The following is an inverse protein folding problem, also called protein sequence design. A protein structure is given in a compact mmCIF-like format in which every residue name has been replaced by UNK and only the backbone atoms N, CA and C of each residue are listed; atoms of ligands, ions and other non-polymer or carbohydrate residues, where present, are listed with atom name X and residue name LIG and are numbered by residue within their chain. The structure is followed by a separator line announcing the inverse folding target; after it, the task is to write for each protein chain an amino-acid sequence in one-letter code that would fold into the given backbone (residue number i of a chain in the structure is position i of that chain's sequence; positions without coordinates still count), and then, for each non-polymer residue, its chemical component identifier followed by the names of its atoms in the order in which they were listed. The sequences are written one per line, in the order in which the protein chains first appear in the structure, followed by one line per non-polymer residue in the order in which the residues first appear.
data_IF_441619103012
#
_entry.id   IF_441619103012
#
_cell.length_a   1.000
_cell.length_b   1.000
_cell.length_c   1.000
_cell.angle_alpha   90.00
_cell.angle_beta   90.00
_cell.angle_gamma   90.00
#
_symmetry.space_group_name_H-M   'P 1'
#
loop_
_entity.id
_entity.type
_entity.pdbx_description
1 polymer ?
#
# COMPACT_ATOMS: atom_id res chain seq x y z
N UNK A 1 19.63 8.34 14.37
CA UNK A 1 20.06 7.09 13.47
C UNK A 1 21.55 6.38 13.32
N UNK A 2 21.27 5.36 13.54
CA UNK A 2 22.74 4.50 13.11
C UNK A 2 23.15 4.07 11.85
N UNK A 3 24.23 3.76 11.41
CA UNK A 3 24.40 4.12 9.73
C UNK A 3 24.06 2.64 9.46
N UNK A 4 24.19 1.39 10.00
CA UNK A 4 23.43 0.52 9.85
C UNK A 4 21.66 0.25 9.63
N UNK A 5 21.43 1.33 10.16
CA UNK A 5 19.45 1.34 10.20
C UNK A 5 19.49 2.15 8.89
N UNK A 6 20.53 2.96 8.64
CA UNK A 6 20.56 3.66 7.32
C UNK A 6 20.16 2.92 6.01
N UNK A 7 21.58 2.42 6.21
CA UNK A 7 21.63 1.17 5.12
C UNK A 7 20.60 0.31 4.61
N UNK A 8 20.07 -0.10 5.94
CA UNK A 8 18.79 -1.28 5.67
C UNK A 8 17.75 -0.24 5.28
N UNK A 9 17.39 0.58 6.00
CA UNK A 9 15.98 1.41 5.13
C UNK A 9 16.14 1.59 3.96
N UNK A 10 17.49 2.32 3.44
CA UNK A 10 17.92 2.18 1.74
C UNK A 10 17.82 0.87 1.13
N UNK A 11 17.71 -0.17 1.76
CA UNK A 11 17.62 -1.08 1.02
C UNK A 11 15.81 -1.66 1.10
N UNK A 12 15.24 -1.62 2.25
CA UNK A 12 14.01 -1.69 2.03
C UNK A 12 13.18 -0.84 0.79
N UNK A 13 13.28 0.50 0.90
CA UNK A 13 13.16 1.52 -0.09
C UNK A 13 13.76 0.91 -1.31
N UNK A 14 14.61 0.50 -1.98
CA UNK A 14 14.66 0.08 -3.10
C UNK A 14 14.53 -1.31 -3.39
N UNK A 15 13.73 -2.84 -2.71
CA UNK A 15 13.06 -3.87 -2.64
C UNK A 15 11.37 -3.23 -2.66
N UNK A 16 11.02 -2.07 -2.71
CA UNK A 16 9.88 -1.36 -2.89
C UNK A 16 9.03 -1.58 -1.77
N UNK A 17 10.00 -2.21 -0.18
CA UNK A 17 9.10 -2.10 0.52
C UNK A 17 8.00 -0.97 1.56
N UNK A 18 8.30 0.14 0.63
CA UNK A 18 8.03 1.52 0.53
C UNK A 18 6.59 1.63 0.20
N UNK A 19 5.10 1.61 0.65
CA UNK A 19 4.23 1.73 -0.33
C UNK A 19 3.80 2.63 -1.10
N UNK A 20 3.71 4.01 -0.15
CA UNK A 20 3.11 5.47 -0.14
C UNK A 20 4.74 6.47 0.70
N UNK A 21 4.19 7.67 0.25
CA UNK A 21 4.66 8.80 1.18
C UNK A 21 4.15 9.58 0.62
N UNK A 22 3.28 10.47 2.18
CA UNK A 22 2.93 11.79 2.07
C UNK A 22 3.55 12.77 2.56
N UNK A 23 3.77 13.63 2.26
CA UNK A 23 4.00 14.90 2.78
C UNK A 23 3.00 16.04 2.73
N UNK A 24 2.72 16.40 4.30
CA UNK A 24 2.06 17.85 4.29
C UNK A 24 2.91 18.42 5.46
N UNK A 25 3.42 20.14 5.30
CA UNK A 25 3.98 20.84 5.65
C UNK A 25 5.34 20.15 5.77
N UNK A 26 5.59 20.42 7.19
CA UNK A 26 7.34 19.58 7.64
C UNK A 26 6.85 17.99 8.32
N UNK A 27 5.96 17.44 8.34
CA UNK A 27 5.58 16.04 8.10
C UNK A 27 5.49 15.13 6.84
N UNK A 28 6.14 13.68 7.46
CA UNK A 28 6.00 13.05 6.48
C UNK A 28 5.37 11.93 7.30
N UNK A 29 4.11 11.13 6.21
CA UNK A 29 3.39 9.94 7.03
C UNK A 29 4.01 9.08 5.99
N UNK A 30 3.82 7.29 6.05
CA UNK A 30 4.41 6.42 5.02
C UNK A 30 3.46 5.03 5.75
N UNK A 31 3.02 4.07 4.93
CA UNK A 31 3.21 2.90 5.01
C UNK A 31 4.22 1.86 4.55
N UNK A 32 5.16 1.25 5.38
CA UNK A 32 5.80 0.69 4.82
C UNK A 32 6.01 -0.84 5.29
N UNK A 33 6.39 -1.79 4.26
CA UNK A 33 5.67 -3.33 4.22
C UNK A 33 7.05 -3.86 5.45
N UNK A 34 7.11 -4.53 6.18
CA UNK A 34 8.10 -5.68 7.17
C UNK A 34 7.32 -6.36 7.13
N UNK A 35 7.59 -7.26 8.90
CA UNK A 35 6.27 -8.71 9.41
C UNK A 35 5.02 -8.20 9.17
N UNK A 36 4.56 -7.22 9.20
CA UNK A 36 3.27 -6.57 8.99
C UNK A 36 3.38 -5.11 8.59
N UNK A 37 2.55 -4.59 7.46
CA UNK A 37 2.48 -2.80 7.22
C UNK A 37 2.80 -2.03 8.38
N UNK A 38 3.69 -1.48 8.54
CA UNK A 38 3.78 -0.36 9.22
C UNK A 38 4.21 1.04 8.89
N UNK A 39 2.68 1.82 9.99
CA UNK A 39 3.03 2.89 9.93
C UNK A 39 4.17 4.41 10.23
N UNK A 40 3.88 4.79 9.87
CA UNK A 40 6.10 6.24 9.92
C UNK A 40 5.11 7.59 10.02
N UNK A 41 5.88 7.72 10.84
CA UNK A 41 5.26 9.67 11.01
C UNK A 41 6.69 10.14 11.34
N UNK A 42 7.28 10.84 10.49
CA UNK A 42 8.10 11.63 10.82
C UNK A 42 7.99 13.39 10.55
N UNK A 43 8.45 14.14 11.63
CA UNK A 43 8.54 15.31 11.69
C UNK A 43 9.89 16.23 11.22
N UNK A 44 10.03 16.37 10.15
CA UNK A 44 11.21 17.03 9.33
C UNK A 44 12.04 18.42 10.67
N UNK A 45 11.17 19.25 10.98
CA UNK A 45 11.25 20.28 11.48
C UNK A 45 11.91 20.02 12.93
N UNK A 46 11.41 18.98 14.00
CA UNK A 46 11.36 18.43 15.38
C UNK A 46 13.13 17.46 15.05
N UNK A 47 12.95 17.14 13.83
CA UNK A 47 14.07 15.63 13.44
C UNK A 47 13.36 14.58 14.50
N UNK A 48 12.48 14.46 14.32
CA UNK A 48 11.46 13.34 15.34
C UNK A 48 10.80 12.28 14.05
N UNK A 49 10.44 11.24 15.14
CA UNK A 49 10.21 9.91 14.16
C UNK A 49 9.33 9.51 15.33
N UNK A 50 8.12 8.59 14.81
CA UNK A 50 7.41 7.53 15.59
C UNK A 50 7.26 6.04 13.95
N UNK A 51 6.97 4.89 14.28
CA UNK A 51 6.78 4.17 13.45
C UNK A 51 5.86 3.16 14.79
N UNK A 52 4.78 2.20 14.09
CA UNK A 52 4.15 1.65 14.68
C UNK A 52 4.62 -0.13 14.71
N UNK A 53 5.88 -0.14 14.25
CA UNK A 53 7.01 -1.48 14.58
C UNK A 53 7.40 -1.34 15.62
N UNK A 54 7.46 -2.70 16.59
CA UNK A 54 8.02 -3.16 17.77
C UNK A 54 9.36 -1.86 18.52
N UNK A 55 9.81 -1.77 17.08
CA UNK A 55 11.57 -0.73 17.73
C UNK A 55 10.67 0.80 17.95
N UNK A 56 9.69 1.12 17.27
CA UNK A 56 9.01 2.32 17.84
C UNK A 56 9.23 3.75 17.08
N UNK A 57 10.60 3.83 16.75
CA UNK A 57 11.14 5.18 16.34
C UNK A 57 12.30 4.85 15.63
N UNK A 58 13.97 5.40 15.53
CA UNK A 58 15.07 5.16 14.63
C UNK A 58 15.10 3.67 14.45
N UNK A 59 13.96 3.41 13.27
CA UNK A 59 14.02 2.06 13.08
C UNK A 59 14.58 1.61 10.98
N UNK A 60 14.21 0.72 10.47
CA UNK A 60 14.56 0.43 9.28
C UNK A 60 13.18 1.41 8.42
N UNK A 61 12.23 1.00 8.56
CA UNK A 61 10.97 1.85 8.40
C UNK A 61 11.19 3.31 8.32
N UNK A 62 11.22 4.43 8.86
CA UNK A 62 11.77 5.15 8.90
C UNK A 62 12.99 6.01 8.19
N UNK A 63 13.98 5.10 8.23
CA UNK A 63 14.90 5.00 7.05
C UNK A 63 14.62 5.12 5.60
N UNK A 64 13.89 3.93 5.63
CA UNK A 64 13.18 3.66 3.68
C UNK A 64 12.22 4.61 3.88
N UNK A 65 11.28 5.31 4.42
CA UNK A 65 10.42 6.72 4.24
C UNK A 65 11.23 7.79 4.10
N UNK A 66 12.67 8.18 4.51
CA UNK A 66 13.55 9.50 4.60
C UNK A 66 14.47 9.04 3.21
N UNK A 67 14.27 7.14 2.93
CA UNK A 67 15.56 7.24 1.29
C UNK A 67 14.19 7.54 0.37
N UNK A 68 13.14 6.93 0.37
CA UNK A 68 12.03 7.05 -0.39
C UNK A 68 11.64 9.06 -0.62
N UNK A 69 11.82 9.52 0.50
CA UNK A 69 11.01 11.30 0.28
C UNK A 69 12.79 11.62 -0.08
N UNK A 70 13.63 11.91 0.07
CA UNK A 70 15.06 12.30 -0.82
C UNK A 70 15.21 11.10 -2.41
N UNK A 71 14.48 10.92 -2.34
CA UNK A 71 14.61 10.31 -4.08
C UNK A 71 13.16 10.56 -4.89
N UNK A 72 12.52 11.19 -4.00
CA UNK A 72 11.53 12.38 -4.82
C UNK A 72 10.67 11.07 -4.88
N UNK A 73 10.40 9.88 -4.11
CA UNK A 73 9.10 9.10 -4.18
C UNK A 73 8.01 9.66 -2.81
N UNK A 74 7.36 10.73 -3.27
CA UNK A 74 6.17 11.72 -2.17
C UNK A 74 5.28 11.71 -3.12
N UNK A 75 3.92 11.80 -1.99
CA UNK A 75 2.50 12.66 -3.26
C UNK A 75 2.82 14.14 -1.61
N UNK A 76 2.22 15.70 -2.67
CA UNK A 76 2.39 16.21 -1.24
C UNK A 76 1.01 17.34 -1.45
N UNK A 77 0.61 17.29 -0.17
CA UNK A 77 -0.80 17.55 0.18
C UNK A 77 -0.43 19.16 1.08
N UNK A 78 -1.41 19.65 0.99
CA UNK A 78 -2.00 20.61 1.92
C UNK A 78 -2.85 20.62 2.72
N UNK A 79 -3.58 19.78 2.33
CA UNK A 79 -5.16 19.24 2.88
C UNK A 79 -5.05 18.96 4.15
N UNK A 80 -5.73 19.53 5.09
CA UNK A 80 -5.67 19.07 6.58
C UNK A 80 -6.09 17.56 7.32
N UNK A 81 -6.67 17.02 5.97
CA UNK A 81 -7.16 15.94 6.42
C UNK A 81 -5.59 14.73 6.00
N UNK A 82 -4.59 15.15 5.70
CA UNK A 82 -3.37 14.53 5.34
C UNK A 82 -2.55 13.79 6.93
N UNK A 83 -2.93 15.16 7.75
CA UNK A 83 -2.24 15.04 9.20
C UNK A 83 -3.27 13.81 9.94
N UNK A 84 -4.69 14.13 9.75
CA UNK A 84 -5.31 13.37 10.57
C UNK A 84 -5.30 11.76 10.54
N UNK A 85 -5.95 11.51 8.77
CA UNK A 85 -5.97 10.39 8.27
C UNK A 85 -5.12 10.32 7.07
N UNK A 86 -3.90 10.48 7.25
CA UNK A 86 -2.86 9.87 5.54
C UNK A 86 -3.09 9.13 4.88
N UNK A 87 -3.87 7.45 5.31
CA UNK A 87 -4.19 6.78 4.31
C UNK A 87 -5.35 7.14 3.54
N UNK A 88 -6.35 7.78 4.06
CA UNK A 88 -7.91 8.06 3.73
C UNK A 88 -7.15 9.61 2.07
N UNK A 89 -6.22 10.08 2.78
CA UNK A 89 -5.88 11.22 1.78
C UNK A 89 -5.08 10.59 0.50
N UNK A 90 -3.88 9.39 0.84
CA UNK A 90 -3.61 8.88 -0.49
C UNK A 90 -4.77 7.78 -1.27
N UNK A 91 -5.78 7.32 -0.18
CA UNK A 91 -6.98 6.60 -0.86
C UNK A 91 -7.53 7.36 -2.03
N UNK A 92 -7.59 8.49 -1.66
CA UNK A 92 -8.59 9.93 -2.73
C UNK A 92 -7.72 10.00 -3.52
N UNK A 93 -6.04 10.44 -3.10
CA UNK A 93 -5.35 11.09 -4.47
C UNK A 93 -4.86 9.70 -5.38
N UNK A 94 -5.14 8.45 -4.95
CA UNK A 94 -5.17 7.22 -5.58
C UNK A 94 -6.03 6.80 -6.57
N UNK A 95 -7.21 7.43 -6.60
CA UNK A 95 -8.59 7.18 -6.63
C UNK A 95 -8.85 8.62 -8.44
N UNK A 96 -8.30 9.76 -7.70
CA UNK A 96 -8.79 11.33 -8.74
C UNK A 96 -7.67 11.72 -9.31
N UNK A 97 -6.44 11.44 -8.78
CA UNK A 97 -4.79 12.01 -9.57
C UNK A 97 -4.01 10.67 -10.30
N UNK A 98 -4.10 9.77 -9.35
CA UNK A 98 -3.29 8.51 -10.03
C UNK A 98 -3.53 7.63 -9.96
N UNK A 99 -4.73 6.57 -10.66
CA UNK A 99 -5.27 5.55 -10.11
C UNK A 99 -4.22 4.03 -10.51
N UNK A 100 -3.30 4.33 -11.79
CA UNK A 100 -2.23 3.58 -11.73
C UNK A 100 -1.39 3.44 -10.79
N UNK A 101 -0.77 4.27 -10.12
CA UNK A 101 -0.17 4.30 -9.14
C UNK A 101 -0.91 3.76 -7.98
N UNK A 102 -1.86 3.99 -7.90
CA UNK A 102 -3.00 3.18 -6.61
C UNK A 102 -2.88 1.64 -6.83
N UNK A 103 -3.06 1.00 -8.57
CA UNK A 103 -3.21 -0.33 -8.48
C UNK A 103 -1.81 -1.07 -8.16
N UNK A 104 -0.81 -0.28 -8.52
CA UNK A 104 0.04 -0.62 -8.46
C UNK A 104 0.60 -1.13 -6.69
N UNK A 105 0.24 0.22 -5.80
CA UNK A 105 0.47 -0.13 -4.64
C UNK A 105 -0.66 -0.99 -3.86
N UNK A 106 -1.38 -0.82 -4.69
CA UNK A 106 -2.92 -1.64 -3.55
C UNK A 106 -1.94 -3.42 -4.21
N UNK A 107 -2.26 -4.09 -5.62
CA UNK A 107 -1.51 -4.77 -5.29
C UNK A 107 -0.28 -5.95 -5.38
N UNK A 108 0.67 -3.90 -4.63
CA UNK A 108 1.81 -5.10 -3.99
C UNK A 108 1.74 -4.84 -2.55
N UNK A 109 0.58 -4.71 -2.15
CA UNK A 109 -0.02 -5.12 -0.62
C UNK A 109 -0.51 -6.09 -0.41
N UNK A 110 -1.91 -6.31 -1.75
CA UNK A 110 -2.51 -7.36 -1.63
C UNK A 110 -1.63 -8.87 -1.64
N UNK A 111 -0.44 -8.98 -2.86
CA UNK A 111 0.72 -10.34 -2.75
C UNK A 111 1.30 -10.11 -1.59
N UNK A 112 1.68 -9.33 -0.34
CA UNK A 112 1.85 -9.25 0.78
C UNK A 112 1.01 -10.34 1.30
N UNK A 113 -0.04 -9.31 1.75
CA UNK A 113 -1.16 -9.90 2.73
C UNK A 113 -1.83 -11.14 2.44
N UNK A 114 -1.94 -11.81 1.23
CA UNK A 114 -2.05 -13.04 0.38
C UNK A 114 -1.32 -14.25 1.20
N UNK A 115 0.11 -13.71 1.39
CA UNK A 115 1.08 -14.60 2.22
C UNK A 115 1.10 -14.49 3.63
N UNK A 116 0.46 -13.24 4.68
CA UNK A 116 0.50 -13.09 5.91
C UNK A 116 -0.97 -12.74 6.53
N UNK A 117 -1.90 -12.20 5.72
CA UNK A 117 -3.17 -13.03 6.63
C UNK A 117 -3.66 -13.73 6.49
N UNK A 118 -3.86 -13.87 8.26
CA UNK A 118 -4.26 -15.37 8.72
C UNK A 118 -6.06 -15.43 8.60
N UNK A 119 -6.61 -14.36 8.47
CA UNK A 119 -8.38 -14.64 8.35
C UNK A 119 -8.68 -14.45 6.59
N UNK A 120 -8.24 -13.70 5.69
CA UNK A 120 -8.38 -13.00 4.54
C UNK A 120 -9.07 -12.04 4.68
N UNK A 121 -9.13 -11.00 5.70
CA UNK A 121 -10.10 -10.10 5.90
C UNK A 121 -9.46 -8.99 5.36
N UNK A 122 -8.17 -8.92 5.67
CA UNK A 122 -7.45 -7.32 4.70
C UNK A 122 -7.04 -7.91 3.44
N UNK A 123 -6.75 -8.73 2.93
CA UNK A 123 -6.62 -9.43 1.54
C UNK A 123 -8.59 -9.43 0.81
N UNK A 124 -9.51 -9.50 1.33
CA UNK A 124 -10.74 -9.35 0.94
C UNK A 124 -10.77 -7.57 0.89
N UNK A 125 -10.80 -7.21 1.74
CA UNK A 125 -10.30 -5.47 1.70
C UNK A 125 -9.97 -4.90 0.78
N UNK A 126 -8.73 -5.38 0.72
CA UNK A 126 -7.97 -4.88 -0.93
C UNK A 126 -8.19 -5.43 -1.74
N UNK A 127 -8.96 -6.44 -2.24
CA UNK A 127 -9.36 -6.55 -3.04
C UNK A 127 -10.57 -5.90 -3.48
N UNK A 128 -11.42 -5.44 -2.95
CA UNK A 128 -12.35 -4.39 -2.77
C UNK A 128 -11.83 -3.01 -3.45
N UNK A 129 -10.87 -2.54 -2.51
CA UNK A 129 -10.32 -2.04 -3.16
C UNK A 129 -9.29 -1.57 -4.65
N UNK A 130 -9.20 -2.46 -4.84
CA UNK A 130 -8.59 -3.01 -6.46
C UNK A 130 -9.34 -2.74 -7.48
N UNK A 131 -10.71 -3.63 -7.16
CA UNK A 131 -12.07 -3.68 -7.96
C UNK A 131 -12.49 -2.21 -8.21
N UNK A 132 -12.75 -1.42 -7.26
CA UNK A 132 -13.30 -0.01 -7.34
C UNK A 132 -11.85 0.68 -8.14
N UNK A 133 -10.74 0.49 -8.22
CA UNK A 133 -10.15 1.35 -8.76
C UNK A 133 -9.59 0.76 -10.37
N UNK A 134 -9.41 -0.34 -10.37
CA UNK A 134 -9.40 -1.22 -11.67
C UNK A 134 -9.94 -0.56 -13.21
N UNK A 135 -11.42 -0.12 -13.03
CA UNK A 135 -11.82 0.54 -14.13
C UNK A 135 -11.31 1.88 -14.45
N UNK A 136 -11.13 2.72 -13.52
CA UNK A 136 -10.14 4.02 -13.72
C UNK A 136 -8.93 3.97 -14.60
N UNK A 137 -8.26 2.52 -14.46
CA UNK A 137 -7.10 2.41 -15.15
C UNK A 137 -7.12 1.24 -15.64
N UNK A 138 -7.88 0.19 -16.32
CA UNK A 138 -7.84 -1.03 -16.86
C UNK A 138 -6.78 -1.33 -17.26
N UNK A 139 -6.39 -2.45 -17.50
CA UNK A 139 -5.14 -2.67 -18.26
C UNK A 139 -4.91 -5.06 -18.20
N UNK A 140 -4.70 -5.30 -19.48
CA UNK A 140 -4.75 -6.77 -19.38
C UNK A 140 -4.18 -7.45 -18.00
N UNK A 141 -2.94 -6.87 -18.17
CA UNK A 141 -2.14 -7.50 -17.40
C UNK A 141 -2.52 -7.59 -15.88
N UNK A 142 -3.13 -6.65 -15.35
CA UNK A 142 -3.89 -6.24 -14.07
C UNK A 142 -4.44 -6.82 -13.78
N UNK A 143 -5.69 -7.43 -15.10
CA UNK A 143 -7.13 -7.87 -15.30
C UNK A 143 -6.27 -9.32 -14.98
N UNK A 144 -5.52 -9.90 -15.92
CA UNK A 144 -4.82 -11.33 -15.52
C UNK A 144 -4.07 -11.70 -13.92
N UNK A 145 -3.18 -10.67 -13.51
CA UNK A 145 -3.17 -10.56 -11.77
C UNK A 145 -4.58 -10.79 -10.76
N UNK A 146 -5.63 -9.49 -11.39
CA UNK A 146 -6.54 -9.98 -10.33
C UNK A 146 -7.34 -11.14 -10.25
N UNK A 147 -7.33 -12.16 -11.30
CA UNK A 147 -7.81 -13.48 -11.13
C UNK A 147 -7.03 -14.54 -10.65
N UNK A 148 -5.68 -14.47 -11.44
CA UNK A 148 -4.66 -15.38 -10.57
C UNK A 148 -4.86 -15.22 -8.82
N UNK A 149 -4.88 -13.91 -8.52
CA UNK A 149 -4.63 -13.59 -7.21
C UNK A 149 -6.04 -13.98 -6.44
N UNK A 150 -7.28 -13.99 -7.45
CA UNK A 150 -8.64 -14.43 -6.51
C UNK A 150 -8.41 -15.84 -6.09
N UNK A 151 -7.98 -16.95 -7.45
CA UNK A 151 -8.00 -17.92 -7.27
C UNK A 151 -7.37 -18.10 -6.47
N UNK A 152 -5.77 -17.98 -5.85
CA UNK A 152 -5.24 -18.05 -4.96
C UNK A 152 -6.04 -17.80 -3.37
N UNK A 153 -6.75 -16.39 -3.48
CA UNK A 153 -7.44 -16.21 -2.76
C UNK A 153 -9.05 -17.12 -2.00
N UNK A 154 -9.56 -18.11 -3.31
CA UNK A 154 -10.30 -18.83 -2.95
C UNK A 154 -9.50 -20.24 -2.16
N UNK A 155 -8.62 -20.81 -2.95
CA UNK A 155 -7.84 -21.40 -1.80
C UNK A 155 -7.16 -21.72 -0.49
N UNK A 156 -7.04 -20.08 -0.17
CA UNK A 156 -6.34 -20.20 0.95
C UNK A 156 -7.55 -19.68 1.97
N UNK A 157 -8.62 -19.33 1.42
CA UNK A 157 -10.10 -18.67 2.33
C UNK A 157 -11.12 -19.53 1.89
N UNK A 158 -11.35 -20.90 1.62
CA UNK A 158 -12.23 -21.54 0.75
C UNK A 158 -13.61 -21.12 1.43
N UNK A 159 -13.48 -20.73 2.82
CA UNK A 159 -14.73 -20.77 3.37
C UNK A 159 -15.45 -19.00 3.71
N UNK A 160 -14.52 -18.20 3.02
CA UNK A 160 -14.57 -16.72 3.17
C UNK A 160 -15.87 -16.67 2.72
N UNK A 161 -16.90 -16.15 3.20
CA UNK A 161 -18.40 -15.69 3.09
C UNK A 161 -18.59 -15.00 1.86
N UNK A 162 -17.94 -13.95 1.85
CA UNK A 162 -17.80 -12.71 0.60
C UNK A 162 -17.39 -13.26 -0.80
N UNK A 163 -16.44 -14.96 -1.02
CA UNK A 163 -15.87 -15.53 -2.03
C UNK A 163 -16.91 -15.04 -3.58
N UNK A 164 -18.48 -15.46 -3.48
CA UNK A 164 -19.18 -15.48 -4.61
C UNK A 164 -19.66 -14.14 -5.13
N UNK A 165 -19.38 -12.80 -4.37
CA UNK A 165 -19.43 -11.76 -4.45
C UNK A 165 -18.40 -11.11 -5.18
N UNK A 166 -17.01 -11.37 -4.26
CA UNK A 166 -15.91 -10.80 -5.09
C UNK A 166 -15.61 -11.62 -6.18
N UNK A 167 -16.26 -12.60 -6.77
CA UNK A 167 -16.38 -13.77 -8.06
C UNK A 167 -16.99 -12.88 -9.32
N UNK A 168 -17.71 -12.18 -9.06
CA UNK A 168 -18.87 -11.56 -9.93
C UNK A 168 -17.96 -10.00 -10.11
N UNK A 169 -17.75 -9.31 -8.76
CA UNK A 169 -17.22 -7.94 -8.94
C UNK A 169 -15.74 -8.53 -9.89
N UNK A 170 -15.05 -9.36 -9.96
CA UNK A 170 -13.76 -9.19 -10.53
C UNK A 170 -14.09 -9.69 -12.00
N UNK A 171 -15.18 -11.00 -12.33
CA UNK A 171 -15.46 -11.40 -13.50
C UNK A 171 -16.23 -10.11 -14.60
N UNK A 172 -16.81 -8.85 -13.68
CA UNK A 172 -17.36 -7.57 -14.21
C UNK A 172 -16.31 -6.72 -14.66
N UNK A 173 -15.40 -6.60 -13.66
CA UNK A 173 -14.37 -5.91 -13.70
C UNK A 173 -13.63 -5.79 -14.51
N UNK A 174 -13.41 -7.06 -15.17
CA UNK A 174 -12.06 -8.15 -16.01
C UNK A 174 -12.78 -8.42 -17.22
N UNK A 175 -14.01 -8.10 -17.70
CA UNK A 175 -14.62 -8.49 -18.59
C UNK A 175 -13.81 -7.94 -20.03
N UNK A 176 -13.79 -6.61 -20.19
CA UNK A 176 -13.49 -6.42 -21.10
C UNK A 176 -12.25 -6.66 -21.15
N UNK A 177 -11.27 -6.65 -20.62
CA UNK A 177 -10.11 -7.42 -20.58
C UNK A 177 -9.60 -8.37 -21.00
N UNK A 178 -11.22 -9.32 -21.59
CA UNK A 178 -10.72 -10.81 -21.45
C UNK A 178 -10.53 -10.54 -23.04
N UNK A 179 -9.81 -11.76 -23.25
CA UNK A 179 -9.89 -12.26 -25.20
C UNK A 179 -10.86 -13.25 -25.37
#
# INVERSE_FOLDING_TARGET
MEKKILQKGRSYYKKGKVLWVLKHKEKLFSKVLGTYPYYVEVDLAKNSNKCTCPQGKDCKHVAATLSAFEEGFYVESTDPLSEFSPESFIDKYFFEENPELGLETLLKELHYQMNNDESGSEVAKLLRKVLKLFPLSPSKEIGFQLRDIFEEFQRLFSDYNLTGDLEKEIEEAIKDCSL
#
